data_IF_189320880543
#
_entry.id   IF_189320880543
#
_cell.length_a   1.000
_cell.length_b   1.000
_cell.length_c   1.000
_cell.angle_alpha   90.00
_cell.angle_beta   90.00
_cell.angle_gamma   90.00
#
_symmetry.space_group_name_H-M   'P 1'
#
loop_
_entity.id
_entity.type
_entity.pdbx_description
1 polymer ?
#
# COMPACT_ATOMS: atom_id res chain seq x y z
N UNK A 1 -5.31 27.42 2.71
CA UNK A 1 -5.13 27.06 3.06
C UNK A 1 -6.57 25.85 2.75
N UNK A 2 -7.16 25.16 1.80
CA UNK A 2 -7.78 24.38 1.67
C UNK A 2 -7.58 23.28 1.80
N UNK A 3 -6.19 22.55 1.65
CA UNK A 3 -5.70 21.58 1.89
C UNK A 3 -5.75 20.94 3.53
N UNK A 4 -5.29 22.17 4.78
CA UNK A 4 -5.97 21.56 5.79
C UNK A 4 -7.52 21.59 5.94
N UNK A 5 -7.95 22.57 5.32
CA UNK A 5 -9.73 22.60 5.57
C UNK A 5 -10.32 20.40 4.57
N UNK A 6 -9.56 20.09 4.06
CA UNK A 6 -10.21 18.79 3.13
C UNK A 6 -9.61 17.74 4.48
N UNK A 7 -8.54 18.18 4.81
CA UNK A 7 -7.84 17.22 5.85
C UNK A 7 -8.67 16.91 7.00
N UNK A 8 -9.37 17.83 7.21
CA UNK A 8 -10.34 17.84 8.20
C UNK A 8 -11.89 17.59 7.89
N UNK A 9 -12.18 17.37 6.74
CA UNK A 9 -13.74 17.56 6.56
C UNK A 9 -13.64 16.03 6.15
N UNK A 10 -12.81 14.85 6.25
CA UNK A 10 -12.80 13.69 5.63
C UNK A 10 -13.10 13.50 4.24
N UNK A 11 -12.00 13.36 3.35
CA UNK A 11 -11.80 13.15 2.01
C UNK A 11 -12.54 13.20 0.89
N UNK A 12 -13.47 14.91 1.18
CA UNK A 12 -14.47 15.32 0.22
C UNK A 12 -13.81 16.06 -0.75
N UNK A 13 -13.08 15.50 -2.03
CA UNK A 13 -12.61 16.00 -3.04
C UNK A 13 -13.67 17.32 -3.52
N UNK A 14 -14.82 16.99 -4.09
CA UNK A 14 -16.11 17.94 -4.23
C UNK A 14 -15.96 19.21 -3.16
N UNK A 15 -15.80 19.33 -2.09
CA UNK A 15 -15.45 20.87 -1.68
C UNK A 15 -14.24 21.71 -2.25
N UNK A 16 -13.42 20.74 -2.80
CA UNK A 16 -11.64 21.58 -3.06
C UNK A 16 -12.36 22.24 -4.41
N UNK A 17 -13.28 21.38 -5.39
CA UNK A 17 -13.29 22.19 -6.64
C UNK A 17 -14.08 23.11 -6.59
N UNK A 18 -15.07 23.20 -5.60
CA UNK A 18 -16.06 24.27 -5.45
C UNK A 18 -16.18 25.44 -4.78
N UNK A 19 -14.74 25.64 -3.81
CA UNK A 19 -13.89 26.67 -2.95
C UNK A 19 -13.21 27.23 -3.82
N UNK A 20 -12.54 26.67 -5.00
CA UNK A 20 -11.52 27.46 -5.89
C UNK A 20 -12.66 28.08 -6.97
N UNK A 21 -13.64 27.57 -6.98
CA UNK A 21 -14.68 28.68 -7.94
C UNK A 21 -15.39 29.97 -7.54
N UNK A 22 -15.03 29.75 -6.08
CA UNK A 22 -15.64 31.47 -5.86
C UNK A 22 -14.95 32.47 -5.54
N UNK A 23 -13.82 32.34 -5.90
CA UNK A 23 -12.81 33.70 -5.69
C UNK A 23 -13.21 34.18 -7.15
N UNK A 24 -14.29 35.08 -7.31
CA UNK A 24 -14.01 35.91 -8.88
C UNK A 24 -12.62 36.00 -9.49
N UNK A 25 -12.97 35.55 -10.83
CA UNK A 25 -13.06 35.66 -11.95
C UNK A 25 -13.13 35.52 -13.08
N UNK A 26 -14.01 36.37 -13.50
CA UNK A 26 -15.05 36.28 -14.87
C UNK A 26 -13.94 36.23 -15.98
N UNK A 27 -12.03 35.64 -16.23
CA UNK A 27 -11.31 35.53 -16.97
C UNK A 27 -10.68 34.30 -16.98
N UNK A 28 -11.31 33.41 -18.09
CA UNK A 28 -10.39 32.07 -18.58
C UNK A 28 -10.65 30.74 -17.32
N UNK A 29 -12.23 30.39 -17.21
CA UNK A 29 -12.52 29.26 -16.98
C UNK A 29 -11.22 28.06 -17.85
N UNK A 30 -9.99 27.76 -17.94
CA UNK A 30 -8.95 27.00 -18.51
C UNK A 30 -8.60 26.60 -17.04
N UNK A 31 -9.33 25.61 -16.84
CA UNK A 31 -8.27 24.46 -15.70
C UNK A 31 -7.02 24.04 -15.86
N UNK A 32 -6.27 24.90 -15.23
CA UNK A 32 -4.68 24.94 -15.92
C UNK A 32 -4.40 23.24 -15.58
N UNK A 33 -4.25 21.86 -16.29
CA UNK A 33 -3.93 20.73 -16.18
C UNK A 33 -2.63 20.42 -15.43
N UNK A 34 -1.35 21.80 -15.83
CA UNK A 34 -0.57 21.38 -15.06
C UNK A 34 -0.46 21.60 -13.09
N UNK A 35 -1.58 22.95 -12.92
CA UNK A 35 -1.73 22.99 -11.35
C UNK A 35 -2.65 21.80 -10.72
N UNK A 36 -3.07 21.55 -11.54
CA UNK A 36 -3.95 20.19 -11.23
C UNK A 36 -3.01 18.43 -11.18
N UNK A 37 -2.03 18.64 -11.56
CA UNK A 37 -0.84 17.83 -11.19
C UNK A 37 -0.17 17.65 -10.15
N UNK A 38 0.09 19.05 -10.20
CA UNK A 38 1.16 19.69 -8.77
C UNK A 38 0.14 19.25 -7.98
N UNK A 39 -1.35 19.65 -7.59
CA UNK A 39 -1.79 18.94 -6.33
C UNK A 39 -2.11 18.00 -6.14
N UNK A 40 -2.60 17.37 -7.52
CA UNK A 40 -2.42 15.84 -7.13
C UNK A 40 -1.01 15.24 -6.48
N UNK A 41 -0.08 15.53 -7.17
CA UNK A 41 1.29 15.22 -6.53
C UNK A 41 1.86 15.22 -5.17
N UNK A 42 1.35 16.68 -5.21
CA UNK A 42 1.23 16.92 -3.27
C UNK A 42 0.64 16.33 -2.44
N UNK A 43 -0.59 16.33 -2.96
CA UNK A 43 -1.35 15.17 -2.04
C UNK A 43 -1.08 13.62 -1.99
N UNK A 44 -0.67 13.61 -3.00
CA UNK A 44 0.08 11.85 -3.00
C UNK A 44 1.00 11.67 -2.55
N UNK A 45 2.15 12.80 -1.62
CA UNK A 45 3.13 12.60 -0.89
C UNK A 45 3.18 11.42 0.18
N UNK A 46 3.97 10.38 -0.20
CA UNK A 46 4.15 9.43 1.16
C UNK A 46 5.74 9.01 1.02
N UNK A 47 6.27 8.35 2.33
CA UNK A 47 7.61 7.17 1.66
C UNK A 47 7.13 6.22 1.74
N UNK A 48 7.54 5.37 0.77
CA UNK A 48 7.65 3.94 0.74
C UNK A 48 6.61 3.47 -0.06
N UNK A 49 6.25 2.32 0.23
CA UNK A 49 5.02 1.57 -0.68
C UNK A 49 3.71 2.46 0.20
N UNK A 50 2.50 2.38 -0.60
CA UNK A 50 1.36 2.53 -0.51
C UNK A 50 0.53 1.56 0.39
N UNK A 51 0.37 2.08 1.72
CA UNK A 51 -0.63 1.52 2.15
C UNK A 51 -2.24 1.59 2.03
N UNK A 52 -3.06 0.37 1.60
CA UNK A 52 -4.10 0.71 1.49
C UNK A 52 -4.94 -0.65 1.96
N UNK A 53 -5.87 0.43 2.22
CA UNK A 53 -7.77 -0.79 2.42
C UNK A 53 -7.43 -2.01 1.95
N UNK A 54 -8.30 -2.97 2.27
CA UNK A 54 -8.53 -4.31 1.08
C UNK A 54 -9.37 -3.54 0.02
N UNK A 55 -10.53 -3.05 0.23
CA UNK A 55 -11.07 -2.76 -1.24
C UNK A 55 -10.20 -1.99 -2.05
N UNK A 56 -9.88 -0.93 -1.48
CA UNK A 56 -8.83 -0.03 -2.77
C UNK A 56 -7.78 -0.85 -3.10
N UNK A 57 -7.23 -1.64 -2.50
CA UNK A 57 -6.07 -3.10 -2.84
C UNK A 57 -6.47 -3.87 -4.10
N UNK A 58 -7.86 -4.69 -3.70
CA UNK A 58 -8.81 -5.38 -5.00
C UNK A 58 -8.45 -4.13 -6.39
N UNK A 59 -9.01 -2.96 -6.26
CA UNK A 59 -9.26 -2.16 -7.39
C UNK A 59 -7.91 -2.37 -8.15
N UNK A 60 -6.92 -2.11 -7.29
CA UNK A 60 -5.46 -1.68 -7.67
C UNK A 60 -5.01 -3.03 -7.93
N UNK A 61 -5.12 -4.27 -7.56
CA UNK A 61 -5.01 -5.14 -8.35
C UNK A 61 -5.53 -5.54 -9.34
N UNK A 62 -6.93 -5.45 -9.67
CA UNK A 62 -7.42 -5.77 -11.58
C UNK A 62 -7.00 -4.80 -12.16
N UNK A 63 -6.74 -3.56 -11.65
CA UNK A 63 -6.19 -2.66 -13.07
C UNK A 63 -4.66 -2.88 -13.19
N UNK A 64 -4.20 -3.57 -12.06
CA UNK A 64 -2.25 -3.86 -12.64
C UNK A 64 -2.45 -5.00 -13.24
N UNK A 65 -3.49 -6.07 -12.96
CA UNK A 65 -3.54 -7.16 -13.91
C UNK A 65 -3.77 -6.99 -15.43
N UNK A 66 -4.36 -5.83 -15.69
CA UNK A 66 -5.22 -5.45 -17.09
C UNK A 66 -3.90 -4.89 -17.65
N UNK A 67 -2.51 -3.98 -16.72
CA UNK A 67 -1.26 -3.73 -17.21
C UNK A 67 -0.61 -4.52 -17.44
N UNK A 68 -0.65 -6.21 -16.63
CA UNK A 68 0.15 -7.20 -16.77
C UNK A 68 0.31 -7.73 -17.79
N UNK A 69 -1.75 -8.00 -18.49
CA UNK A 69 -1.54 -8.68 -20.02
C UNK A 69 -1.05 -7.80 -21.04
N UNK A 70 -1.50 -6.55 -20.91
CA UNK A 70 -1.53 -5.61 -22.06
C UNK A 70 -0.04 -5.45 -22.88
N UNK A 71 1.07 -4.92 -21.09
CA UNK A 71 2.20 -4.44 -21.08
C UNK A 71 3.32 -5.66 -21.27
N UNK A 72 2.98 -6.98 -20.95
CA UNK A 72 3.91 -8.19 -20.19
C UNK A 72 4.45 -7.94 -18.91
N UNK A 73 4.27 -7.18 -18.23
CA UNK A 73 4.71 -6.77 -16.98
C UNK A 73 5.13 -7.90 -15.91
N UNK A 74 6.19 -8.09 -15.34
CA UNK A 74 6.54 -9.08 -14.03
C UNK A 74 6.39 -8.38 -13.07
N UNK A 75 4.72 -9.04 -12.51
CA UNK A 75 3.87 -8.33 -11.26
C UNK A 75 4.05 -9.70 -10.20
N UNK A 76 4.17 -9.46 -9.04
CA UNK A 76 3.92 -10.49 -7.89
C UNK A 76 3.15 -10.55 -6.96
N UNK A 77 2.05 -11.16 -6.84
CA UNK A 77 1.29 -10.93 -5.68
C UNK A 77 2.01 -11.46 -4.40
N UNK A 78 2.52 -11.29 -3.39
CA UNK A 78 3.09 -12.11 -2.08
C UNK A 78 1.64 -11.86 -1.23
N UNK A 79 1.72 -12.87 -0.45
CA UNK A 79 1.01 -13.13 1.10
C UNK A 79 2.14 -13.36 2.12
N UNK A 80 2.29 -12.48 2.73
CA UNK A 80 2.69 -12.18 3.89
C UNK A 80 2.26 -13.04 5.34
N UNK A 81 3.06 -13.93 6.15
CA UNK A 81 1.82 -14.46 7.01
C UNK A 81 2.92 -14.60 8.19
N UNK A 82 1.96 -14.07 9.39
CA UNK A 82 2.51 -13.22 10.96
C UNK A 82 2.41 -15.10 11.63
N UNK A 83 3.06 -16.08 11.79
CA UNK A 83 3.03 -17.38 12.37
C UNK A 83 3.02 -17.52 13.90
N UNK A 84 2.23 -18.11 14.58
CA UNK A 84 2.38 -17.87 16.05
C UNK A 84 3.60 -18.49 16.43
N UNK A 85 4.52 -18.56 17.23
CA UNK A 85 5.48 -19.79 18.00
C UNK A 85 5.53 -19.96 19.27
N UNK A 86 3.83 -19.53 19.56
CA UNK A 86 3.31 -19.23 21.21
C UNK A 86 1.89 -20.19 20.97
N UNK A 87 1.48 -21.23 22.10
CA UNK A 87 0.25 -21.72 22.40
C UNK A 87 0.54 -21.48 23.93
N UNK A 88 -0.81 -20.86 23.95
CA UNK A 88 -1.78 -19.64 23.69
C UNK A 88 -1.65 -18.69 23.18
N UNK A 89 -2.43 -18.56 21.72
CA UNK A 89 -1.81 -16.61 21.04
C UNK A 89 -1.62 -15.89 22.46
N UNK A 90 -0.62 -15.13 22.01
CA UNK A 90 -0.14 -13.89 22.85
C UNK A 90 -1.81 -13.19 22.87
N UNK A 91 -1.25 -11.69 24.11
CA UNK A 91 -2.86 -11.18 24.28
C UNK A 91 -2.62 -10.63 22.89
N UNK A 92 -3.53 -9.31 22.64
CA UNK A 92 -4.39 -8.64 21.53
C UNK A 92 -3.14 -7.71 21.31
N UNK A 93 -2.71 -6.64 21.95
CA UNK A 93 -1.87 -5.89 22.48
C UNK A 93 -0.91 -6.23 21.90
N UNK A 94 -0.25 -7.56 22.53
CA UNK A 94 1.35 -8.10 21.14
C UNK A 94 1.04 -8.34 20.18
N UNK A 95 0.05 -8.68 19.76
CA UNK A 95 -0.27 -8.62 18.12
C UNK A 95 -0.34 -7.91 17.35
N UNK A 96 -0.94 -6.55 17.93
CA UNK A 96 -1.15 -5.70 17.01
C UNK A 96 -0.02 -4.69 17.12
N UNK A 97 0.73 -4.81 18.38
CA UNK A 97 2.45 -4.25 17.89
C UNK A 97 2.85 -4.70 17.07
N UNK A 98 3.05 -6.25 17.36
CA UNK A 98 3.93 -7.04 16.05
C UNK A 98 3.13 -6.36 14.89
N UNK A 99 2.14 -6.45 14.19
CA UNK A 99 1.44 -6.41 13.13
C UNK A 99 1.82 -5.39 12.96
N UNK A 100 2.02 -3.89 13.90
CA UNK A 100 2.16 -2.89 13.29
C UNK A 100 3.25 -2.02 13.00
N UNK A 101 4.82 -2.99 14.03
CA UNK A 101 6.02 -3.07 13.30
C UNK A 101 6.04 -3.74 12.05
N UNK A 102 5.37 -5.15 11.47
CA UNK A 102 5.20 -5.15 10.14
C UNK A 102 4.88 -4.92 9.03
N UNK A 103 3.68 -3.98 9.55
CA UNK A 103 3.38 -3.25 8.27
C UNK A 103 4.47 -1.96 8.27
N UNK A 104 5.07 -1.38 8.92
CA UNK A 104 6.23 -0.38 8.90
C UNK A 104 7.50 -0.66 8.03
N UNK A 105 7.69 -2.61 8.53
CA UNK A 105 8.83 -2.77 7.88
C UNK A 105 8.43 -3.01 6.68
N UNK A 106 6.89 -3.28 6.22
CA UNK A 106 6.47 -3.51 4.95
C UNK A 106 6.79 -1.64 4.10
N UNK A 107 6.26 -1.10 4.59
CA UNK A 107 6.08 0.07 3.78
C UNK A 107 7.77 0.83 3.63
N UNK A 108 8.23 0.82 4.15
CA UNK A 108 10.31 1.18 4.51
C UNK A 108 10.93 0.51 3.40
N UNK A 109 11.19 -0.61 3.63
CA UNK A 109 11.16 -1.65 2.38
C UNK A 109 11.15 -1.88 1.05
N UNK A 110 9.81 -1.23 0.97
CA UNK A 110 9.25 -1.59 -0.89
C UNK A 110 9.18 -0.20 -1.24
N UNK A 111 9.48 0.04 -2.74
CA UNK A 111 9.04 1.02 -3.59
C UNK A 111 7.80 1.75 -3.91
N UNK A 112 7.80 3.03 -3.76
CA UNK A 112 6.67 3.93 -3.97
C UNK A 112 5.45 2.83 -5.00
N UNK A 113 6.18 2.35 -6.02
CA UNK A 113 5.33 2.14 -6.91
C UNK A 113 4.51 0.42 -6.32
N UNK A 114 5.18 -0.27 -5.44
CA UNK A 114 5.01 -1.33 -5.21
C UNK A 114 3.28 -0.52 -3.67
N UNK A 115 2.34 -2.09 -3.50
CA UNK A 115 1.34 -1.75 -2.69
C UNK A 115 0.94 -2.48 -1.45
N UNK A 116 0.33 -2.30 -0.65
CA UNK A 116 0.46 -3.52 0.42
C UNK A 116 -1.20 -2.64 1.17
N UNK A 117 -1.67 -4.53 1.82
CA UNK A 117 -2.76 -4.25 2.65
C UNK A 117 -2.48 -4.99 3.93
N UNK A 118 -3.53 -4.63 5.35
CA UNK A 118 -3.21 -5.71 5.88
C UNK A 118 -4.76 -6.44 5.34
N UNK A 119 -4.39 -7.74 5.40
CA UNK A 119 -5.54 -8.40 4.84
C UNK A 119 -6.63 -9.00 5.89
N UNK A 120 -5.52 -9.52 6.98
CA UNK A 120 -6.49 -10.50 8.16
C UNK A 120 -5.49 -10.51 9.07
N UNK A 121 -5.57 -10.59 10.32
CA UNK A 121 -5.29 -10.44 11.34
C UNK A 121 -3.89 -10.47 11.67
N UNK A 122 -3.71 -11.87 11.08
CA UNK A 122 -2.21 -12.15 11.05
C UNK A 122 -1.23 -12.46 9.42
N UNK A 123 -2.44 -11.53 8.39
CA UNK A 123 -1.59 -11.70 7.19
C UNK A 123 -1.84 -10.51 6.34
N UNK A 124 -0.54 -9.96 5.36
CA UNK A 124 -0.66 -8.77 4.48
C UNK A 124 -0.32 -9.39 3.09
N UNK A 125 -0.95 -8.69 2.45
CA UNK A 125 -0.88 -8.66 0.95
C UNK A 125 -0.24 -7.29 0.35
N UNK A 126 0.90 -8.30 -0.78
CA UNK A 126 1.69 -7.25 -1.48
C UNK A 126 1.88 -6.85 -2.53
N UNK A 127 1.89 -6.23 -3.73
CA UNK A 127 1.74 -6.17 -5.16
C UNK A 127 2.95 -5.65 -5.14
N UNK A 128 4.12 -6.49 -6.04
CA UNK A 128 5.36 -6.32 -6.37
C UNK A 128 5.72 -5.97 -7.55
N UNK A 129 5.64 -4.73 -8.44
CA UNK A 129 5.57 -4.36 -9.71
C UNK A 129 6.52 -4.13 -10.46
N UNK A 130 6.54 -4.44 -11.37
CA UNK A 130 7.85 -4.69 -12.42
C UNK A 130 9.23 -5.07 -11.78
N UNK A 131 9.33 -6.65 -11.59
CA UNK A 131 10.37 -7.21 -10.76
C UNK A 131 10.69 -8.63 -11.29
N UNK A 132 12.44 -8.77 -11.25
CA UNK A 132 12.61 -9.80 -11.21
C UNK A 132 12.27 -10.93 -10.17
N UNK A 133 12.01 -12.15 -10.57
CA UNK A 133 11.40 -13.38 -9.84
C UNK A 133 12.66 -13.50 -8.16
N UNK A 134 13.94 -13.26 -8.83
CA UNK A 134 15.23 -13.66 -7.66
C UNK A 134 15.11 -12.58 -7.25
N UNK A 135 14.67 -11.58 -7.27
CA UNK A 135 14.88 -10.14 -5.79
C UNK A 135 13.51 -10.48 -4.79
N UNK A 136 12.71 -11.18 -4.94
CA UNK A 136 11.57 -11.25 -4.09
C UNK A 136 12.44 -12.00 -2.75
N UNK A 137 12.87 -13.08 -2.69
CA UNK A 137 13.58 -13.97 -1.38
C UNK A 137 14.66 -12.26 -0.90
N UNK A 138 15.38 -11.79 -1.50
CA UNK A 138 16.04 -10.33 -1.03
C UNK A 138 15.17 -9.45 -0.57
N UNK A 139 14.36 -9.05 -1.04
CA UNK A 139 13.10 -7.75 -0.46
C UNK A 139 12.32 -8.38 0.72
N UNK A 140 12.09 -9.86 0.85
CA UNK A 140 11.36 -10.66 2.09
C UNK A 140 12.25 -10.45 3.27
N UNK A 141 13.51 -11.08 2.66
CA UNK A 141 14.64 -10.85 4.21
C UNK A 141 14.57 -9.48 4.57
N UNK A 142 14.78 -8.48 4.00
CA UNK A 142 14.95 -6.99 4.22
C UNK A 142 14.07 -6.45 5.34
N UNK A 143 12.57 -6.68 4.73
CA UNK A 143 11.64 -6.83 5.41
C UNK A 143 11.71 -7.72 6.89
N UNK A 144 11.99 -8.59 7.11
CA UNK A 144 11.80 -9.84 7.92
C UNK A 144 13.23 -8.96 9.22
N UNK A 145 14.47 -8.81 8.47
CA UNK A 145 15.36 -8.26 9.08
C UNK A 145 15.00 -7.08 10.14
N UNK A 146 14.56 -6.05 9.25
CA UNK A 146 13.86 -5.27 9.86
C UNK A 146 12.88 -4.94 11.05
N UNK A 147 11.94 -6.42 10.60
CA UNK A 147 10.82 -6.50 11.80
C UNK A 147 11.69 -6.61 12.89
N UNK A 148 12.72 -7.66 12.94
CA UNK A 148 13.59 -8.71 13.93
C UNK A 148 14.07 -7.95 14.94
N UNK A 149 14.63 -6.52 14.09
CA UNK A 149 15.54 -5.34 15.00
C UNK A 149 14.35 -4.36 15.98
N UNK A 150 13.09 -4.70 15.27
CA UNK A 150 11.94 -3.61 16.02
C UNK A 150 11.39 -4.10 17.23
N UNK A 151 11.02 -5.76 16.85
CA UNK A 151 10.48 -6.66 17.91
C UNK A 151 11.16 -6.94 19.07
N UNK A 152 10.65 -6.83 20.08
CA UNK A 152 11.07 -7.23 21.78
C UNK A 152 10.78 -8.41 21.92
N UNK A 153 10.00 -9.50 20.96
CA UNK A 153 9.14 -10.53 21.45
C UNK A 153 10.04 -11.47 20.46
N UNK A 154 9.62 -12.82 20.83
CA UNK A 154 9.58 -14.08 19.87
C UNK A 154 8.41 -14.71 19.78
N UNK A 155 7.42 -14.27 19.74
CA UNK A 155 6.02 -14.43 19.75
C UNK A 155 5.65 -15.10 18.37
N UNK A 156 6.10 -14.26 17.44
CA UNK A 156 5.95 -14.57 15.58
C UNK A 156 6.86 -15.04 15.03
N UNK A 157 6.54 -15.46 13.77
CA UNK A 157 7.53 -15.96 12.88
C UNK A 157 7.09 -15.95 11.47
N UNK A 158 7.44 -14.47 11.15
CA UNK A 158 6.81 -14.50 9.75
C UNK A 158 7.34 -15.23 8.59
N UNK A 159 6.50 -15.93 7.62
CA UNK A 159 6.38 -16.26 6.56
C UNK A 159 5.95 -15.76 4.89
N UNK A 160 5.80 -16.03 3.92
CA UNK A 160 5.75 -15.50 2.83
C UNK A 160 5.12 -16.83 1.90
N UNK A 161 4.23 -16.66 0.86
CA UNK A 161 4.28 -17.00 -0.41
C UNK A 161 3.63 -15.80 -1.53
N UNK A 162 4.11 -16.64 -2.71
CA UNK A 162 4.26 -15.87 -4.21
C UNK A 162 3.38 -16.24 -5.18
N UNK A 163 3.14 -15.51 -5.59
CA UNK A 163 2.86 -15.97 -7.42
C UNK A 163 2.85 -15.11 -8.03
N UNK A 164 3.38 -15.01 -9.75
CA UNK A 164 3.10 -14.27 -10.69
C UNK A 164 1.69 -13.98 -10.92
N UNK A 165 1.79 -12.59 -11.20
CA UNK A 165 0.57 -12.24 -11.40
C UNK A 165 -0.13 -12.65 -12.93
N UNK A 166 -1.54 -13.32 -13.33
CA UNK A 166 -1.57 -13.86 -14.73
C UNK A 166 -3.31 -13.95 -14.36
N UNK A 167 -4.10 -13.92 -15.54
CA UNK A 167 -5.26 -14.47 -15.47
C UNK A 167 -5.26 -15.54 -14.93
N UNK A 168 -5.95 -15.98 -13.47
CA UNK A 168 -6.68 -17.65 -12.78
C UNK A 168 -8.10 -17.61 -13.06
N UNK A 169 -7.85 -18.95 -13.98
CA UNK A 169 -8.81 -19.35 -14.48
C UNK A 169 -9.39 -20.03 -12.75
N UNK A 170 -10.70 -19.96 -12.46
CA UNK A 170 -10.99 -20.93 -11.44
C UNK A 170 -11.89 -21.88 -12.10
N UNK A 171 -11.27 -22.93 -12.08
CA UNK A 171 -11.46 -24.55 -12.64
C UNK A 171 -12.82 -24.74 -11.46
#
# INVERSE_FOLDING_TARGET
NALYYVKQSGKNYYSFYNQCNNQNDSMNNKVDLQRIAYTLKVSGFYNGSLDLEYREFSRQYDYILELVKREKLNCYLVMLTMESNVNPLPEIETIEKSLKIMGESIRHNLRKVDIYCRFSTMQYLVILVELDELDIPNIMNRIFMQYDKEIDNECFKPTYEYFLMKDVEYS
#
